data_IF_981962144067
#
_entry.id   IF_981962144067
#
_cell.length_a   1.000
_cell.length_b   1.000
_cell.length_c   1.000
_cell.angle_alpha   90.00
_cell.angle_beta   90.00
_cell.angle_gamma   90.00
#
_symmetry.space_group_name_H-M   'P 1'
#
loop_
_entity.id
_entity.type
_entity.pdbx_description
1 polymer ?
#
# COMPACT_ATOMS: atom_id res chain seq x y z
N UNK A 1 -29.64 -9.81 7.67
CA UNK A 1 -30.39 -9.72 8.79
C UNK A 1 -29.23 -9.48 9.40
N UNK A 2 -28.98 -8.31 10.56
CA UNK A 2 -29.58 -8.45 11.40
C UNK A 2 -29.34 -8.04 12.74
N UNK A 3 -28.07 -6.78 12.39
CA UNK A 3 -27.65 -6.19 13.08
C UNK A 3 -28.81 -6.08 14.53
N UNK A 4 -29.90 -5.30 13.82
CA UNK A 4 -31.13 -4.99 14.84
C UNK A 4 -31.46 -6.34 15.81
N UNK A 5 -31.23 -7.65 14.96
CA UNK A 5 -31.62 -8.93 16.17
C UNK A 5 -30.97 -8.91 17.45
N UNK A 6 -29.59 -8.68 17.42
CA UNK A 6 -28.58 -9.18 17.97
C UNK A 6 -28.60 -7.57 18.92
N UNK A 7 -28.59 -6.36 18.76
CA UNK A 7 -28.70 -4.84 19.14
C UNK A 7 -30.23 -4.09 19.65
N UNK A 8 -31.45 -4.76 19.12
CA UNK A 8 -32.24 -4.67 19.73
C UNK A 8 -33.13 -3.05 18.97
N UNK A 9 -34.17 -3.14 18.35
CA UNK A 9 -34.89 -2.18 17.34
C UNK A 9 -34.76 -0.57 18.01
N UNK A 10 -34.27 -0.42 18.81
CA UNK A 10 -34.46 1.01 19.60
C UNK A 10 -32.73 1.86 19.47
N UNK A 11 -32.09 1.65 18.37
CA UNK A 11 -30.56 2.09 18.07
C UNK A 11 -31.11 3.24 17.04
N UNK A 12 -30.60 4.61 17.24
CA UNK A 12 -30.29 5.57 16.52
C UNK A 12 -30.00 5.19 14.67
N UNK A 13 -29.55 4.23 13.98
CA UNK A 13 -28.33 3.93 13.33
C UNK A 13 -27.18 4.06 13.38
N UNK A 14 -26.73 4.37 14.59
CA UNK A 14 -25.07 4.12 15.03
C UNK A 14 -25.10 3.70 16.67
N UNK A 15 -24.17 3.10 16.66
CA UNK A 15 -23.28 2.27 17.74
C UNK A 15 -21.75 3.21 17.72
N UNK A 16 -21.76 2.91 18.79
CA UNK A 16 -20.65 3.41 19.49
C UNK A 16 -19.67 2.30 19.91
N UNK A 17 -18.29 1.94 19.63
CA UNK A 17 -17.45 1.32 20.26
C UNK A 17 -16.34 1.87 20.70
N UNK A 18 -15.82 1.56 21.71
CA UNK A 18 -14.59 1.67 21.95
C UNK A 18 -13.82 0.78 22.33
N UNK A 19 -12.34 0.55 21.81
CA UNK A 19 -11.49 -0.26 21.46
C UNK A 19 -10.35 0.08 22.50
N UNK A 20 -9.78 -0.38 23.38
CA UNK A 20 -8.93 0.07 24.87
C UNK A 20 -7.66 -1.38 24.72
N UNK A 21 -6.12 -1.08 23.86
CA UNK A 21 -5.44 -1.93 24.11
C UNK A 21 -4.66 -1.60 24.94
N UNK A 22 -4.19 -2.49 26.25
CA UNK A 22 -3.98 -2.65 27.53
C UNK A 22 -2.08 -2.68 26.92
N UNK A 23 -1.02 -2.45 27.84
CA UNK A 23 0.16 -2.99 28.29
C UNK A 23 0.53 -4.54 27.50
N UNK A 24 -0.46 -5.34 27.59
CA UNK A 24 -0.41 -6.67 27.42
C UNK A 24 -0.86 -7.14 26.07
N UNK A 25 -1.40 -5.32 25.30
CA UNK A 25 -1.45 -6.31 23.70
C UNK A 25 -2.88 -6.79 23.54
N UNK A 26 -3.59 -6.72 24.71
CA UNK A 26 -5.01 -7.34 24.61
C UNK A 26 -5.49 -6.08 24.19
N UNK A 27 -6.59 -6.73 23.51
CA UNK A 27 -7.58 -5.50 22.94
C UNK A 27 -9.18 -5.94 23.78
N UNK A 28 -9.62 -4.89 24.66
CA UNK A 28 -10.84 -4.65 24.78
C UNK A 28 -11.91 -3.80 24.24
N UNK A 29 -12.85 -4.65 24.19
CA UNK A 29 -14.17 -4.04 22.73
C UNK A 29 -15.43 -3.88 24.29
N UNK A 30 -15.53 -2.15 24.29
CA UNK A 30 -16.48 -2.37 24.84
C UNK A 30 -17.36 -1.17 24.19
N UNK A 31 -18.71 -1.32 24.09
CA UNK A 31 -19.97 -1.15 23.27
C UNK A 31 -20.52 0.49 24.56
N UNK A 32 -20.21 1.62 24.85
CA UNK A 32 -20.59 2.34 25.52
C UNK A 32 -22.51 3.09 25.40
N UNK A 33 -22.71 3.06 26.28
CA UNK A 33 -24.37 3.23 26.14
C UNK A 33 -24.52 4.18 27.32
N UNK A 34 -25.50 5.52 27.07
CA UNK A 34 -25.83 5.98 28.37
C UNK A 34 -27.25 5.90 28.13
N UNK A 35 -27.78 5.77 29.29
CA UNK A 35 -28.95 5.26 29.75
C UNK A 35 -29.72 4.11 30.37
N UNK A 36 -31.12 3.44 30.76
CA UNK A 36 -31.74 2.40 31.52
C UNK A 36 -31.20 1.35 30.81
N UNK A 37 -30.48 0.92 29.71
CA UNK A 37 -30.10 -0.08 28.83
C UNK A 37 -28.85 -0.41 28.84
N UNK A 38 -28.13 0.27 29.33
CA UNK A 38 -26.46 0.63 29.52
C UNK A 38 -25.82 -0.94 29.55
N UNK A 39 -26.16 -1.25 30.76
CA UNK A 39 -25.96 -2.80 31.12
C UNK A 39 -26.13 -3.69 30.45
N UNK A 40 -27.04 -4.41 29.85
CA UNK A 40 -27.35 -5.07 28.32
C UNK A 40 -26.92 -4.73 27.26
N UNK A 41 -26.37 -3.79 26.75
CA UNK A 41 -24.96 -3.61 25.54
C UNK A 41 -23.64 -3.76 25.85
N UNK A 42 -23.35 -3.49 27.24
CA UNK A 42 -22.30 -4.12 27.51
C UNK A 42 -21.59 -5.28 27.94
N UNK A 43 -23.23 -6.39 28.09
CA UNK A 43 -23.13 -7.94 27.92
C UNK A 43 -22.96 -8.17 26.64
N UNK A 44 -23.56 -7.50 25.39
CA UNK A 44 -23.15 -8.31 24.49
C UNK A 44 -22.30 -7.56 23.45
N UNK A 45 -21.23 -7.06 24.53
CA UNK A 45 -20.29 -6.41 23.35
C UNK A 45 -19.17 -7.41 22.73
N UNK A 46 -19.05 -8.91 23.36
CA UNK A 46 -18.61 -9.97 22.63
C UNK A 46 -19.02 -9.86 21.06
N UNK A 47 -20.42 -10.32 21.49
CA UNK A 47 -21.45 -11.05 20.32
C UNK A 47 -21.67 -9.49 19.45
N UNK A 48 -21.21 -8.60 19.37
CA UNK A 48 -21.32 -7.04 18.58
C UNK A 48 -19.89 -7.20 17.91
N UNK A 49 -18.94 -7.78 18.81
CA UNK A 49 -17.63 -7.49 18.14
C UNK A 49 -17.36 -8.89 17.44
N UNK A 50 -17.75 -9.26 17.98
CA UNK A 50 -17.54 -11.16 16.61
C UNK A 50 -18.32 -10.46 15.52
N UNK A 51 -19.51 -10.16 15.27
CA UNK A 51 -20.84 -9.68 14.13
C UNK A 51 -19.77 -8.82 13.68
N UNK A 52 -18.88 -7.57 13.70
CA UNK A 52 -18.49 -6.41 13.29
C UNK A 52 -16.77 -7.18 12.55
N UNK A 53 -16.23 -8.43 13.56
CA UNK A 53 -15.02 -8.96 12.99
C UNK A 53 -15.52 -9.43 11.19
N UNK A 54 -16.51 -10.22 11.48
CA UNK A 54 -16.91 -11.12 10.65
C UNK A 54 -17.39 -10.52 9.51
N UNK A 55 -17.29 -9.02 9.56
CA UNK A 55 -17.49 -8.46 7.98
C UNK A 55 -17.15 -7.12 7.81
N UNK A 56 -15.47 -6.57 8.77
CA UNK A 56 -14.83 -5.77 8.35
C UNK A 56 -13.36 -6.35 8.72
N UNK A 57 -13.08 -6.70 7.44
CA UNK A 57 -11.42 -7.06 7.40
C UNK A 57 -10.93 -5.82 6.88
N UNK A 58 -9.56 -5.88 8.09
CA UNK A 58 -8.23 -5.24 7.79
C UNK A 58 -7.09 -5.89 7.79
N UNK A 59 -7.05 -5.46 6.13
CA UNK A 59 -5.52 -5.90 5.57
C UNK A 59 -4.54 -4.80 5.85
N UNK A 60 -3.41 -5.02 6.46
CA UNK A 60 -2.13 -4.17 6.69
C UNK A 60 -1.25 -4.76 6.28
N UNK A 61 -0.62 -3.77 5.04
CA UNK A 61 0.91 -3.88 4.42
C UNK A 61 1.93 -2.86 5.40
N UNK A 62 2.86 -3.91 6.05
CA UNK A 62 3.59 -2.89 6.64
C UNK A 62 5.05 -2.04 5.67
N UNK A 63 5.21 -1.19 6.17
CA UNK A 63 6.69 -0.42 5.66
C UNK A 63 7.97 -1.65 5.74
N UNK A 64 7.66 -1.84 3.70
CA UNK A 64 8.93 -2.63 3.61
C UNK A 64 10.34 -2.49 3.53
N UNK A 65 10.61 -2.53 4.90
CA UNK A 65 12.02 -2.20 4.73
C UNK A 65 13.25 -2.94 4.89
N UNK A 66 12.78 -4.63 4.92
CA UNK A 66 13.85 -5.35 4.91
C UNK A 66 13.03 -6.62 3.16
N UNK A 67 14.17 -7.22 2.83
CA UNK A 67 13.70 -8.02 2.09
C UNK A 67 12.84 -9.02 2.69
N UNK A 68 13.29 -9.44 3.65
CA UNK A 68 12.70 -10.82 4.79
C UNK A 68 10.86 -10.03 4.51
N UNK A 69 10.61 -8.64 5.22
CA UNK A 69 8.88 -8.18 5.07
C UNK A 69 7.99 -8.61 4.33
N UNK A 70 8.77 -8.29 3.04
CA UNK A 70 8.23 -8.16 1.68
C UNK A 70 7.40 -10.08 1.30
N UNK A 71 8.62 -10.48 1.66
CA UNK A 71 8.88 -12.01 1.64
C UNK A 71 7.43 -13.16 2.72
N UNK A 72 8.04 -12.17 3.78
CA UNK A 72 6.72 -13.00 4.75
C UNK A 72 5.26 -12.42 4.49
N UNK A 73 5.10 -11.19 4.23
CA UNK A 73 3.54 -11.08 3.63
C UNK A 73 2.91 -11.93 2.45
N UNK A 74 3.97 -12.01 1.43
CA UNK A 74 3.41 -12.57 0.68
C UNK A 74 3.35 -13.76 0.71
N UNK A 75 4.15 -14.64 1.56
CA UNK A 75 4.11 -15.99 1.88
C UNK A 75 2.66 -16.13 3.32
N UNK A 76 2.22 -15.38 3.80
CA UNK A 76 1.09 -15.45 4.93
C UNK A 76 -0.20 -15.09 4.04
N UNK A 77 0.01 -14.15 2.98
CA UNK A 77 -1.20 -14.23 1.90
C UNK A 77 -1.71 -15.24 1.83
N UNK A 78 -0.39 -16.21 0.81
CA UNK A 78 -0.61 -17.26 0.08
C UNK A 78 -1.26 -18.35 0.80
N UNK A 79 -0.44 -18.43 2.14
CA UNK A 79 -0.93 -19.48 3.33
C UNK A 79 -2.21 -19.44 3.93
N UNK A 80 -2.78 -18.16 4.17
CA UNK A 80 -4.35 -17.73 4.43
C UNK A 80 -5.29 -18.53 3.60
N UNK A 81 -4.70 -17.87 2.39
CA UNK A 81 -5.88 -19.01 0.75
C UNK A 81 -6.15 -20.43 1.01
N UNK A 82 -4.98 -20.72 1.28
CA UNK A 82 -4.74 -22.60 1.74
C UNK A 82 -5.00 -23.10 2.47
N UNK A 83 -5.39 -22.46 3.65
CA UNK A 83 -6.76 -22.88 4.96
C UNK A 83 -8.03 -23.04 4.52
N UNK A 84 -8.36 -22.82 3.26
CA UNK A 84 -9.53 -23.10 2.73
C UNK A 84 -9.55 -24.26 2.94
N UNK A 85 -8.30 -25.05 2.46
CA UNK A 85 -8.39 -26.64 1.90
C UNK A 85 -8.09 -27.25 3.55
N UNK A 86 -8.26 -26.67 4.22
CA UNK A 86 -8.14 -27.79 5.95
C UNK A 86 -9.73 -27.99 6.10
N UNK A 87 -10.68 -27.08 5.07
CA UNK A 87 -11.83 -27.51 5.13
C UNK A 87 -12.77 -28.75 3.85
N UNK A 88 -11.85 -28.87 3.44
CA UNK A 88 -11.80 -29.79 2.40
C UNK A 88 -11.42 -31.18 2.89
N UNK A 89 -12.67 -32.31 2.25
CA UNK A 89 -12.40 -33.63 3.24
C UNK A 89 -11.13 -34.68 2.53
N UNK A 90 -11.22 -34.23 0.92
CA UNK A 90 -9.98 -35.26 0.69
C UNK A 90 -8.86 -35.16 0.72
N UNK A 91 -8.33 -33.27 1.85
CA UNK A 91 -7.34 -33.02 1.84
C UNK A 91 -6.82 -33.64 3.03
N UNK A 92 -8.09 -33.54 3.83
CA UNK A 92 -7.84 -33.90 5.74
C UNK A 92 -7.77 -35.58 5.45
N UNK A 93 -8.15 -35.91 4.57
CA UNK A 93 -7.90 -37.59 4.65
C UNK A 93 -6.70 -37.86 4.01
N UNK A 94 -6.15 -37.25 2.87
CA UNK A 94 -4.88 -37.36 2.54
C UNK A 94 -3.63 -36.74 3.43
N UNK A 95 -3.82 -36.35 4.69
CA UNK A 95 -3.49 -35.64 5.88
C UNK A 95 -3.15 -36.93 6.91
N UNK A 96 -4.26 -37.20 6.90
CA UNK A 96 -4.47 -38.40 8.20
C UNK A 96 -3.68 -39.71 7.40
N UNK A 97 -3.38 -39.56 6.06
CA UNK A 97 -2.77 -40.62 5.88
C UNK A 97 -0.88 -40.62 5.83
N UNK A 98 -0.46 -39.26 5.51
CA UNK A 98 0.67 -39.10 5.40
C UNK A 98 1.06 -39.28 7.20
N UNK A 99 -0.01 -38.49 7.91
CA UNK A 99 0.37 -38.82 9.12
C UNK A 99 0.67 -40.45 9.51
N UNK A 100 -0.15 -41.17 9.35
CA UNK A 100 0.09 -42.93 9.32
C UNK A 100 1.15 -43.22 9.32
N UNK A 101 1.82 -42.77 8.11
CA UNK A 101 2.90 -43.23 7.58
C UNK A 101 3.88 -42.28 7.71
N UNK A 102 4.09 -41.77 8.65
CA UNK A 102 4.85 -41.09 9.47
C UNK A 102 5.19 -41.57 10.72
N UNK A 103 3.75 -41.35 11.24
CA UNK A 103 4.12 -41.86 12.55
C UNK A 103 4.50 -43.26 13.02
N UNK A 104 3.87 -44.59 11.91
CA UNK A 104 4.64 -45.58 12.15
C UNK A 104 6.26 -46.03 12.05
N UNK A 105 7.17 -44.76 10.99
CA UNK A 105 8.38 -44.75 11.32
C UNK A 105 8.69 -44.05 12.23
N UNK A 106 8.09 -43.01 13.15
CA UNK A 106 8.69 -42.68 14.18
C UNK A 106 8.55 -43.43 15.44
N UNK A 107 7.56 -44.03 15.67
CA UNK A 107 7.17 -45.44 16.17
C UNK A 107 8.60 -46.06 16.49
N UNK A 108 8.89 -47.02 15.09
CA UNK A 108 10.16 -47.60 15.06
C UNK A 108 10.90 -47.03 15.60
N UNK A 109 11.00 -45.88 15.26
CA UNK A 109 12.31 -45.08 16.04
C UNK A 109 12.81 -44.98 17.49
N UNK A 110 11.37 -44.56 18.52
CA UNK A 110 11.05 -44.17 19.30
C UNK A 110 11.66 -45.68 20.14
N UNK A 111 10.76 -47.20 19.57
CA UNK A 111 11.26 -47.85 20.07
C UNK A 111 12.88 -48.30 20.51
N UNK A 112 13.55 -48.08 19.09
CA UNK A 112 15.13 -48.27 19.31
C UNK A 112 15.75 -47.15 20.12
N UNK A 113 15.39 -45.94 20.58
CA UNK A 113 15.58 -44.69 21.39
C UNK A 113 15.26 -45.34 22.98
N UNK A 114 14.60 -46.30 23.05
CA UNK A 114 14.04 -46.32 24.20
C UNK A 114 14.62 -47.58 24.90
N UNK A 115 15.27 -48.13 24.20
CA UNK A 115 16.07 -49.48 24.87
C UNK A 115 17.61 -48.87 25.77
N UNK A 116 18.12 -47.94 24.71
CA UNK A 116 19.61 -47.55 24.71
C UNK A 116 19.18 -46.29 26.44
N UNK A 117 18.36 -45.59 26.23
CA UNK A 117 17.69 -44.98 27.17
C UNK A 117 17.19 -45.76 28.52
N UNK A 118 16.87 -46.92 28.32
CA UNK A 118 16.78 -47.54 29.42
C UNK A 118 18.07 -48.27 30.82
N UNK A 119 18.55 -48.29 29.46
CA UNK A 119 20.04 -48.57 30.29
C UNK A 119 20.48 -47.57 31.16
N UNK A 120 20.94 -46.19 30.73
CA UNK A 120 21.34 -45.13 31.28
C UNK A 120 20.43 -44.75 32.28
N UNK A 121 19.02 -44.55 31.90
CA UNK A 121 18.02 -44.27 33.00
C UNK A 121 16.71 -45.26 32.92
N UNK A 122 16.97 -46.10 34.14
CA UNK A 122 15.75 -47.05 34.06
C UNK A 122 14.36 -47.17 34.46
N UNK A 123 13.87 -45.60 35.30
CA UNK A 123 12.62 -45.00 35.13
C UNK A 123 12.06 -44.63 33.87
N UNK A 124 12.62 -44.50 33.05
CA UNK A 124 12.01 -44.15 31.94
C UNK A 124 11.49 -45.09 31.77
N UNK A 125 9.95 -44.91 31.16
CA UNK A 125 8.91 -45.98 30.75
C UNK A 125 8.18 -46.36 29.25
N UNK A 126 8.57 -44.51 28.60
CA UNK A 126 8.11 -44.68 27.78
C UNK A 126 8.41 -43.33 26.91
N UNK A 127 8.52 -43.73 25.20
CA UNK A 127 9.30 -42.37 24.28
C UNK A 127 8.43 -42.30 23.44
N UNK A 128 7.87 -41.38 23.13
CA UNK A 128 7.20 -40.66 22.36
C UNK A 128 7.67 -39.65 21.41
N UNK A 129 7.81 -40.02 19.89
CA UNK A 129 8.10 -39.44 18.69
C UNK A 129 6.93 -38.40 18.05
N UNK A 130 6.59 -37.86 17.95
CA UNK A 130 5.18 -37.15 17.61
C UNK A 130 5.94 -35.87 16.44
N UNK A 131 5.17 -35.47 15.51
CA UNK A 131 5.26 -34.37 14.47
C UNK A 131 4.13 -33.06 14.65
N UNK A 132 4.13 -32.13 15.67
CA UNK A 132 3.22 -31.13 16.57
C UNK A 132 2.36 -30.64 14.89
N UNK A 133 0.69 -30.74 14.76
CA UNK A 133 -0.09 -30.69 13.82
C UNK A 133 0.27 -28.97 12.88
N UNK A 134 0.57 -27.92 14.15
CA UNK A 134 1.32 -26.49 13.90
C UNK A 134 2.08 -26.48 13.37
N UNK A 135 3.24 -27.56 13.26
CA UNK A 135 4.57 -28.04 12.65
C UNK A 135 4.48 -27.97 11.21
N UNK A 136 3.40 -29.15 11.34
CA UNK A 136 3.33 -29.67 9.65
C UNK A 136 2.65 -28.81 9.03
N UNK A 137 1.63 -27.64 9.48
CA UNK A 137 0.82 -26.47 8.52
C UNK A 137 1.95 -25.91 8.49
N UNK A 138 2.50 -25.54 9.25
CA UNK A 138 3.51 -24.30 9.29
C UNK A 138 4.66 -25.00 8.23
N UNK A 139 5.53 -25.51 7.85
CA UNK A 139 6.25 -26.51 7.31
C UNK A 139 5.66 -26.41 5.32
N UNK A 140 4.39 -26.99 5.30
CA UNK A 140 3.58 -26.14 4.13
C UNK A 140 3.55 -24.84 3.75
N UNK A 141 3.25 -24.23 4.77
CA UNK A 141 3.16 -22.72 4.52
C UNK A 141 4.73 -22.09 4.57
N UNK A 142 5.48 -22.55 4.67
CA UNK A 142 6.63 -21.80 4.51
C UNK A 142 7.44 -22.45 3.28
N UNK A 143 7.05 -23.57 2.94
CA UNK A 143 7.76 -24.51 1.78
C UNK A 143 6.93 -23.63 0.16
N UNK A 144 6.65 -22.37 0.16
CA UNK A 144 5.56 -21.70 -1.19
C UNK A 144 6.99 -21.16 -1.93
N UNK A 145 7.56 -21.80 -3.09
CA UNK A 145 7.98 -21.32 -3.88
C UNK A 145 7.42 -19.91 -4.83
N UNK A 146 7.77 -18.94 -4.76
CA UNK A 146 7.14 -17.85 -5.89
C UNK A 146 7.96 -17.54 -6.72
N UNK A 147 7.73 -17.72 -8.03
CA UNK A 147 8.65 -18.12 -9.55
C UNK A 147 7.88 -16.56 -10.30
N UNK A 148 8.32 -15.65 -10.10
CA UNK A 148 8.27 -14.48 -11.10
C UNK A 148 9.22 -14.33 -12.40
N UNK A 149 8.49 -13.99 -13.66
CA UNK A 149 9.10 -14.11 -14.99
C UNK A 149 8.99 -12.70 -15.78
N UNK A 150 10.12 -12.24 -15.32
CA UNK A 150 10.12 -10.56 -16.03
C UNK A 150 11.01 -10.98 -17.28
N UNK A 151 11.08 -11.85 -17.94
CA UNK A 151 12.15 -12.42 -19.04
C UNK A 151 13.59 -13.20 -18.46
N UNK A 152 13.18 -13.53 -17.04
CA UNK A 152 13.86 -14.23 -16.87
C UNK A 152 13.41 -14.76 -15.33
N UNK A 153 12.50 -16.49 -15.90
CA UNK A 153 12.04 -17.31 -14.00
C UNK A 153 12.88 -16.97 -13.47
N UNK A 154 12.85 -16.12 -11.90
CA UNK A 154 13.82 -17.02 -11.46
C UNK A 154 12.69 -16.61 -10.09
N UNK A 155 13.44 -17.47 -8.31
CA UNK A 155 12.15 -17.13 -7.02
C UNK A 155 12.25 -15.90 -6.97
N UNK A 156 11.31 -15.00 -6.27
CA UNK A 156 11.20 -13.75 -5.85
C UNK A 156 12.07 -13.21 -5.19
N UNK A 157 13.05 -14.21 -4.81
CA UNK A 157 14.03 -13.90 -3.21
C UNK A 157 14.94 -13.30 -3.98
N UNK A 158 15.20 -13.51 -5.23
CA UNK A 158 16.47 -13.08 -6.25
C UNK A 158 15.65 -11.73 -6.93
N UNK A 159 14.30 -11.50 -6.55
CA UNK A 159 13.84 -10.76 -7.42
C UNK A 159 14.40 -8.74 -6.42
N UNK A 160 15.09 -7.91 -7.22
CA UNK A 160 14.56 -6.59 -6.31
C UNK A 160 13.72 -6.34 -5.64
N UNK A 161 13.62 -5.21 -4.68
CA UNK A 161 12.31 -5.02 -3.83
C UNK A 161 11.61 -4.40 -4.09
N UNK A 162 11.53 -3.98 -5.21
CA UNK A 162 10.47 -3.38 -5.69
C UNK A 162 9.67 -4.48 -6.24
N UNK A 163 9.90 -5.16 -6.67
CA UNK A 163 9.40 -6.27 -7.70
C UNK A 163 8.53 -7.27 -6.32
N UNK A 164 8.97 -7.31 -5.08
CA UNK A 164 8.20 -8.43 -4.02
C UNK A 164 7.67 -7.09 -3.49
N UNK A 165 7.92 -5.72 -3.18
CA UNK A 165 6.85 -4.45 -2.91
C UNK A 165 5.58 -4.50 -3.67
N UNK A 166 5.95 -4.47 -5.20
CA UNK A 166 4.73 -4.80 -6.06
C UNK A 166 3.92 -6.25 -5.58
N UNK A 167 4.25 -7.01 -5.67
CA UNK A 167 3.66 -8.51 -5.51
C UNK A 167 2.74 -8.61 -4.52
N UNK A 168 3.09 -8.12 -3.11
CA UNK A 168 2.44 -7.64 -2.10
C UNK A 168 1.39 -7.36 -2.46
N UNK A 169 1.52 -5.96 -2.71
CA UNK A 169 0.31 -5.19 -2.95
C UNK A 169 -0.76 -5.59 -4.18
N UNK A 170 -0.34 -6.71 -5.09
CA UNK A 170 -0.65 -7.44 -6.34
C UNK A 170 -2.00 -8.38 -5.35
N UNK A 171 -1.15 -9.20 -4.73
CA UNK A 171 -1.94 -10.03 -3.81
C UNK A 171 -3.51 -9.25 -2.81
N UNK A 172 -3.13 -8.33 -2.03
CA UNK A 172 -3.63 -7.82 -1.17
C UNK A 172 -4.59 -7.45 -2.30
N UNK A 173 -4.30 -6.51 -3.18
CA UNK A 173 -5.60 -6.48 -4.21
C UNK A 173 -6.69 -7.11 -4.60
N UNK A 174 -5.73 -8.79 -5.43
CA UNK A 174 -6.97 -9.33 -5.31
C UNK A 174 -7.71 -10.47 -3.74
N UNK A 175 -6.64 -9.70 -2.61
CA UNK A 175 -7.90 -10.76 -1.56
C UNK A 175 -8.92 -9.22 -1.27
N UNK A 176 -8.72 -8.08 -1.59
CA UNK A 176 -9.53 -7.20 -0.95
C UNK A 176 -10.93 -6.99 -2.26
N UNK A 177 -10.78 -7.78 -3.31
CA UNK A 177 -11.64 -8.10 -4.19
C UNK A 177 -12.98 -9.06 -4.03
N UNK A 178 -12.30 -9.94 -2.59
CA UNK A 178 -13.11 -11.19 -2.34
C UNK A 178 -14.19 -10.72 -1.03
N UNK A 179 -13.59 -9.75 -0.34
CA UNK A 179 -13.87 -9.62 1.29
C UNK A 179 -14.98 -8.05 1.21
N UNK A 180 -16.09 -8.43 1.58
CA UNK A 180 -17.05 -7.97 2.17
C UNK A 180 -17.16 -6.24 2.19
N UNK A 181 -16.38 -5.52 3.02
CA UNK A 181 -15.99 -4.27 3.35
C UNK A 181 -14.59 -4.35 4.23
N UNK A 182 -13.48 -3.89 2.91
CA UNK A 182 -12.02 -4.03 3.51
C UNK A 182 -12.21 -2.88 3.38
N UNK A 183 -10.44 -2.83 5.06
CA UNK A 183 -10.16 -1.88 4.88
C UNK A 183 -8.72 -1.73 4.71
N UNK A 184 -7.95 -1.00 3.70
CA UNK A 184 -6.66 -1.79 3.45
C UNK A 184 -5.93 -0.80 3.93
N UNK A 185 -4.90 -0.73 4.64
CA UNK A 185 -3.79 -0.02 5.22
C UNK A 185 -2.15 -0.16 4.54
N UNK A 186 -1.98 0.61 3.87
CA UNK A 186 -0.26 0.52 3.35
C UNK A 186 0.28 1.66 3.96
N UNK A 187 1.59 1.02 4.49
CA UNK A 187 3.02 1.97 5.26
C UNK A 187 3.82 2.33 3.61
N UNK A 188 4.17 3.65 3.85
CA UNK A 188 5.20 4.18 2.97
C UNK A 188 5.43 3.02 1.73
N UNK A 189 4.06 2.31 0.56
CA UNK A 189 3.95 2.12 -0.80
C UNK A 189 5.50 2.27 -1.40
N UNK A 190 5.75 3.65 -1.17
CA UNK A 190 6.94 3.76 -2.26
C UNK A 190 8.38 3.46 -2.32
N UNK A 191 8.39 2.80 -0.60
CA UNK A 191 9.80 2.50 0.18
C UNK A 191 10.33 1.10 -1.29
N UNK A 192 11.64 1.82 -1.82
CA UNK A 192 12.53 0.66 -3.03
C UNK A 192 11.80 0.87 -4.04
N UNK A 193 11.19 1.30 -4.15
CA UNK A 193 10.16 1.64 -6.52
C UNK A 193 11.39 3.15 -6.77
N UNK A 194 11.27 2.26 -7.92
CA UNK A 194 11.75 3.82 -8.97
C UNK A 194 10.54 4.48 -9.10
N UNK A 195 10.59 5.62 -9.73
CA UNK A 195 9.51 6.63 -10.01
C UNK A 195 8.58 6.21 -10.43
N UNK A 196 8.45 5.60 -11.66
CA UNK A 196 7.58 4.97 -12.69
C UNK A 196 6.78 3.55 -11.66
N UNK A 197 7.41 3.56 -11.53
CA UNK A 197 6.85 2.29 -10.39
C UNK A 197 5.66 2.91 -9.56
N UNK A 198 6.22 3.86 -9.07
CA UNK A 198 4.87 4.64 -7.98
C UNK A 198 3.90 5.60 -8.24
N UNK A 199 4.19 6.29 -9.89
CA UNK A 199 3.09 6.04 -10.56
C UNK A 199 2.08 5.24 -10.77
N UNK A 200 2.70 4.21 -11.35
CA UNK A 200 1.82 2.57 -11.32
C UNK A 200 0.82 2.59 -10.35
N UNK A 201 1.94 2.52 -9.15
CA UNK A 201 0.62 2.19 -8.08
C UNK A 201 0.25 3.03 -7.33
N UNK A 202 0.38 4.54 -7.76
CA UNK A 202 -0.82 5.12 -7.13
C UNK A 202 -1.72 5.15 -8.07
N UNK A 203 -1.79 4.59 -9.22
CA UNK A 203 -3.32 4.39 -10.22
C UNK A 203 -3.61 2.93 -9.31
N UNK A 204 -3.13 2.37 -8.92
CA UNK A 204 -3.36 0.84 -8.12
C UNK A 204 -4.29 1.40 -7.59
N UNK A 205 -3.66 2.24 -5.88
CA UNK A 205 -4.01 2.68 -4.99
C UNK A 205 -5.41 3.27 -4.76
N UNK A 206 -5.21 3.92 -6.04
CA UNK A 206 -7.16 4.93 -6.66
C UNK A 206 -7.54 4.16 -7.09
N UNK A 207 -8.24 2.88 -7.79
CA UNK A 207 -8.68 2.07 -8.33
C UNK A 207 -8.87 1.55 -7.00
N UNK A 208 -8.08 1.00 -6.25
CA UNK A 208 -8.51 0.43 -4.83
C UNK A 208 -9.61 0.85 -3.97
N UNK A 209 -9.43 2.46 -3.96
CA UNK A 209 -10.22 3.36 -3.27
C UNK A 209 -11.46 3.89 -3.48
N UNK A 210 -11.85 3.50 -4.51
CA UNK A 210 -13.56 3.49 -5.49
C UNK A 210 -13.86 2.74 -4.92
N UNK A 211 -13.69 1.67 -4.26
CA UNK A 211 -14.86 0.78 -3.47
C UNK A 211 -14.66 0.01 -2.33
N UNK A 212 -13.07 0.91 -1.74
CA UNK A 212 -12.36 0.38 -0.50
C UNK A 212 -12.27 1.31 0.21
N UNK A 213 -12.17 1.26 1.73
CA UNK A 213 -11.64 2.35 2.67
C UNK A 213 -9.71 1.79 2.66
N UNK A 214 -8.78 2.79 1.90
CA UNK A 214 -7.27 2.54 2.00
C UNK A 214 -6.92 3.60 2.33
N UNK A 215 -6.07 3.31 3.57
CA UNK A 215 -5.41 4.35 4.04
C UNK A 215 -3.86 4.32 3.62
N UNK A 216 -2.82 5.47 3.65
CA UNK A 216 -2.24 4.67 3.04
C UNK A 216 -0.77 6.32 4.01
N UNK A 217 0.08 5.60 4.35
CA UNK A 217 1.30 6.23 5.25
C UNK A 217 2.06 6.77 3.86
N UNK A 218 2.61 7.92 4.15
CA UNK A 218 3.86 8.05 2.79
C UNK A 218 4.83 9.52 3.10
N UNK A 219 5.76 9.66 2.86
CA UNK A 219 6.55 10.57 2.25
C UNK A 219 6.53 11.29 0.76
N UNK A 220 5.99 10.53 0.42
CA UNK A 220 6.31 10.41 -1.24
C UNK A 220 4.91 12.02 -1.63
N UNK A 221 5.20 12.82 -2.46
CA UNK A 221 4.05 13.61 -2.88
C UNK A 221 3.12 13.47 -4.20
N UNK A 222 3.24 12.61 -4.89
CA UNK A 222 2.70 11.72 -6.03
C UNK A 222 0.99 11.27 -5.11
N UNK A 223 0.99 10.71 -3.57
CA UNK A 223 0.20 9.85 -2.64
C UNK A 223 -0.59 10.94 -2.25
N UNK A 224 -0.92 12.47 -2.28
CA UNK A 224 -0.97 13.27 -1.82
C UNK A 224 -2.59 13.59 -2.45
N UNK A 225 -3.59 13.53 -1.89
CA UNK A 225 -4.93 14.27 -2.13
C UNK A 225 -5.67 15.03 -2.90
N UNK A 226 -5.39 15.83 -4.14
CA UNK A 226 -5.37 17.29 -4.32
C UNK A 226 -6.46 17.59 -4.71
N UNK A 227 -7.28 17.08 -4.93
CA UNK A 227 -8.72 17.54 -5.14
C UNK A 227 -10.28 17.65 -3.97
N UNK A 228 -9.32 16.80 -3.13
CA UNK A 228 -10.16 17.04 -1.45
C UNK A 228 -8.95 16.94 -0.38
N UNK A 229 -8.24 18.13 0.08
CA UNK A 229 -7.22 18.19 0.79
C UNK A 229 -7.32 17.82 2.44
N UNK A 230 -9.09 17.71 2.68
CA UNK A 230 -8.92 17.01 4.15
C UNK A 230 -8.58 15.43 3.90
N UNK A 231 -8.59 14.72 3.11
CA UNK A 231 -8.29 13.58 3.15
C UNK A 231 -6.85 13.28 3.27
N UNK A 232 -6.26 14.34 3.67
CA UNK A 232 -4.43 14.54 3.53
C UNK A 232 -4.83 14.77 5.34
N UNK A 233 -4.11 13.29 6.44
CA UNK A 233 -4.07 13.39 7.78
C UNK A 233 -2.82 13.77 7.58
N UNK A 234 -2.43 15.13 8.63
CA UNK A 234 -1.39 15.52 9.20
C UNK A 234 -0.86 14.45 10.12
N UNK A 235 -0.30 14.10 10.80
CA UNK A 235 0.93 12.96 12.03
C UNK A 235 1.49 14.51 12.49
N UNK A 236 1.49 14.97 13.40
CA UNK A 236 2.62 16.09 14.17
C UNK A 236 2.12 15.79 15.55
N UNK A 237 3.56 15.29 16.21
CA UNK A 237 3.67 15.52 17.63
C UNK A 237 2.59 14.92 18.72
N UNK A 238 2.31 13.64 17.75
CA UNK A 238 1.53 12.21 18.19
C UNK A 238 -0.37 12.64 18.37
N UNK A 239 -0.22 14.27 17.22
CA UNK A 239 -1.71 14.27 16.85
C UNK A 239 -2.47 14.06 15.60
N UNK A 240 -3.32 13.68 15.06
CA UNK A 240 -3.50 13.83 14.07
C UNK A 240 -4.93 14.57 13.42
N UNK A 241 -4.33 15.16 12.25
CA UNK A 241 -5.45 16.71 11.60
C UNK A 241 -5.54 16.21 10.77
N UNK A 242 -6.76 16.66 9.76
CA UNK A 242 -7.26 17.29 8.48
C UNK A 242 -6.13 18.18 7.91
N UNK A 243 -5.49 18.07 6.74
CA UNK A 243 -5.09 19.43 6.34
C UNK A 243 -5.72 20.61 5.74
N UNK A 244 -5.20 21.57 6.36
CA UNK A 244 -6.47 22.68 5.77
C UNK A 244 -6.25 22.93 4.22
N UNK A 245 -5.38 23.10 3.79
CA UNK A 245 -4.96 23.59 2.42
C UNK A 245 -3.02 22.90 1.93
N UNK A 246 -3.25 23.02 0.91
CA UNK A 246 -2.08 21.80 -0.09
C UNK A 246 -0.31 22.99 0.48
N UNK A 247 -0.85 23.62 1.18
CA UNK A 247 0.76 24.91 1.43
C UNK A 247 0.76 23.79 2.73
N UNK A 248 0.30 23.43 3.95
CA UNK A 248 0.36 22.60 4.99
C UNK A 248 1.22 21.53 4.82
N UNK A 249 0.62 20.75 3.75
CA UNK A 249 1.07 19.74 2.96
C UNK A 249 2.75 19.67 2.69
N UNK A 250 2.95 19.96 1.67
CA UNK A 250 3.79 20.65 1.54
C UNK A 250 5.24 20.84 2.29
N UNK A 251 4.64 21.78 3.64
CA UNK A 251 5.50 22.11 4.91
C UNK A 251 5.57 20.94 5.56
N UNK A 252 5.13 19.90 5.51
CA UNK A 252 5.06 18.79 6.24
C UNK A 252 6.31 17.77 5.06
N UNK A 253 5.72 17.77 4.29
CA UNK A 253 6.51 16.71 3.35
C UNK A 253 7.89 17.41 3.10
N UNK A 254 8.26 18.92 3.47
CA UNK A 254 9.28 19.34 3.23
C UNK A 254 9.54 19.89 1.49
N UNK A 255 9.13 20.15 1.19
CA UNK A 255 8.99 20.17 -0.53
C UNK A 255 9.42 21.58 -1.04
N UNK A 256 10.34 21.52 -1.60
CA UNK A 256 10.38 22.55 -2.54
C UNK A 256 9.49 22.80 -3.55
N UNK A 257 9.97 24.27 -4.15
CA UNK A 257 9.12 24.16 -5.68
C UNK A 257 9.92 23.38 -6.60
N UNK A 258 11.23 23.74 -6.68
CA UNK A 258 12.26 22.54 -7.34
C UNK A 258 11.69 20.93 -7.61
N UNK A 259 10.71 20.29 -6.26
CA UNK A 259 11.01 18.84 -6.22
C UNK A 259 9.75 18.37 -6.74
N UNK A 260 8.98 19.54 -7.29
CA UNK A 260 7.68 18.97 -8.45
C UNK A 260 8.27 18.55 -9.45
N UNK A 261 9.57 19.29 -9.68
CA UNK A 261 9.95 19.27 -11.19
C UNK A 261 10.60 17.52 -11.07
N UNK A 262 11.26 16.80 -10.47
CA UNK A 262 11.86 15.69 -10.55
C UNK A 262 11.07 14.77 -10.89
N UNK A 263 9.75 14.67 -10.78
CA UNK A 263 8.77 13.60 -11.35
C UNK A 263 8.57 13.89 -12.62
N UNK A 264 8.43 15.29 -13.35
CA UNK A 264 7.99 15.54 -14.67
C UNK A 264 8.99 14.63 -15.25
N UNK A 265 8.88 14.11 -16.17
CA UNK A 265 9.33 13.65 -17.40
C UNK A 265 9.55 14.91 -18.64
N UNK A 266 8.23 15.56 -19.03
CA UNK A 266 8.56 16.71 -19.64
C UNK A 266 7.57 17.72 -19.53
N UNK A 267 8.00 18.97 -19.36
CA UNK A 267 7.74 20.43 -18.90
C UNK A 267 7.21 21.58 -19.71
N UNK A 268 6.15 21.64 -20.00
CA UNK A 268 5.78 22.86 -20.96
C UNK A 268 5.75 24.10 -19.83
N UNK A 269 6.54 25.30 -20.46
CA UNK A 269 6.95 26.32 -20.07
C UNK A 269 5.71 27.39 -20.55
N UNK A 270 5.43 28.49 -19.82
CA UNK A 270 4.35 29.49 -20.19
C UNK A 270 4.87 30.37 -19.46
N UNK A 271 4.57 31.34 -20.07
CA UNK A 271 5.30 32.58 -19.15
C UNK A 271 4.43 33.12 -18.21
N UNK A 272 2.92 32.57 -18.35
CA UNK A 272 1.81 33.70 -17.51
C UNK A 272 1.14 32.68 -17.16
N UNK A 273 0.56 33.01 -15.55
CA UNK A 273 -0.51 32.11 -14.85
C UNK A 273 -2.13 31.51 -15.68
N UNK A 274 -2.31 32.72 -16.17
CA UNK A 274 -3.41 32.61 -16.98
C UNK A 274 -3.10 31.25 -18.08
N UNK A 275 -1.70 31.59 -19.48
CA UNK A 275 -1.72 30.95 -19.97
C UNK A 275 -1.74 29.20 -19.51
N UNK A 276 -1.05 28.75 -18.55
CA UNK A 276 -1.14 27.69 -17.36
C UNK A 276 -2.18 27.37 -17.28
N UNK A 277 -3.60 28.01 -16.45
CA UNK A 277 -4.54 27.68 -16.18
C UNK A 277 -5.17 27.36 -17.29
N UNK A 278 -5.38 28.15 -18.43
CA UNK A 278 -5.80 27.95 -19.64
C UNK A 278 -5.48 26.09 -20.48
N UNK A 279 -4.33 26.53 -20.29
CA UNK A 279 -3.55 25.15 -20.44
C UNK A 279 -3.99 23.87 -20.19
N UNK A 280 -4.28 24.18 -19.23
CA UNK A 280 -4.33 22.97 -18.07
C UNK A 280 -5.74 22.35 -18.10
N UNK A 281 -6.60 23.11 -18.21
CA UNK A 281 -7.95 22.74 -19.13
C UNK A 281 -8.10 22.32 -20.16
N UNK A 282 -7.54 23.07 -21.32
CA UNK A 282 -7.88 22.64 -22.40
C UNK A 282 -7.08 21.54 -23.35
N UNK A 283 -5.97 21.26 -22.64
CA UNK A 283 -4.64 20.21 -23.21
C UNK A 283 -5.63 19.01 -22.94
N UNK A 284 -6.15 18.32 -21.95
CA UNK A 284 -6.87 17.20 -21.51
C UNK A 284 -7.55 16.25 -22.50
N UNK A 285 -8.81 18.04 -22.96
CA UNK A 285 -9.82 17.86 -23.91
C UNK A 285 -9.36 18.12 -24.98
N UNK A 286 -8.11 18.29 -25.55
CA UNK A 286 -7.76 18.09 -26.78
C UNK A 286 -7.10 16.54 -27.31
N UNK A 287 -6.37 16.08 -26.44
CA UNK A 287 -5.98 15.20 -26.07
C UNK A 287 -6.01 13.99 -25.01
N UNK A 288 -6.43 13.02 -24.89
CA UNK A 288 -6.50 12.13 -23.86
C UNK A 288 -5.35 11.60 -23.48
N UNK A 289 -4.32 11.65 -24.41
CA UNK A 289 -3.09 10.58 -24.20
C UNK A 289 -2.34 11.89 -23.36
N UNK A 290 -2.04 13.55 -23.65
CA UNK A 290 -1.57 14.47 -22.97
C UNK A 290 -2.72 14.53 -21.62
N UNK A 291 -4.03 14.46 -21.31
CA UNK A 291 -4.62 14.36 -20.04
C UNK A 291 -4.30 13.19 -19.18
N UNK A 292 -3.87 12.29 -19.59
CA UNK A 292 -3.44 10.97 -19.15
C UNK A 292 -2.07 11.27 -18.51
N UNK A 293 -1.17 11.91 -19.55
CA UNK A 293 0.09 12.46 -18.60
C UNK A 293 0.34 13.44 -17.91
N UNK A 294 -0.66 14.69 -17.59
CA UNK A 294 -0.57 15.22 -16.48
C UNK A 294 -0.93 15.03 -15.36
N UNK A 295 -2.00 13.26 -15.97
CA UNK A 295 -2.81 13.02 -14.23
C UNK A 295 -1.40 12.56 -13.55
N UNK A 296 -1.03 11.74 -14.40
CA UNK A 296 0.38 11.00 -13.94
C UNK A 296 1.56 12.07 -13.79
N UNK A 297 1.63 13.09 -13.58
CA UNK A 297 2.40 13.71 -13.13
C UNK A 297 3.92 13.82 -14.46
N UNK A 298 3.64 13.23 -15.26
CA UNK A 298 4.66 12.60 -16.77
C UNK A 298 5.14 14.82 -17.36
N UNK A 299 3.57 15.04 -17.53
CA UNK A 299 3.86 16.54 -18.04
C UNK A 299 3.17 17.65 -17.41
N UNK A 300 4.03 18.16 -16.89
CA UNK A 300 3.37 20.00 -15.86
C UNK A 300 3.74 20.81 -16.78
N UNK A 301 2.96 21.96 -16.66
CA UNK A 301 2.84 23.11 -16.89
C UNK A 301 3.39 24.32 -15.99
N UNK A 302 4.65 24.76 -16.37
CA UNK A 302 5.18 25.54 -15.50
C UNK A 302 5.22 27.11 -15.88
N UNK A 303 4.87 27.94 -15.22
CA UNK A 303 4.79 29.42 -15.55
C UNK A 303 6.29 30.06 -14.73
N UNK A 304 6.80 30.90 -16.00
CA UNK A 304 8.19 31.58 -15.92
C UNK A 304 7.44 32.82 -14.44
N UNK A 305 6.30 33.13 -14.45
CA UNK A 305 6.34 34.39 -13.64
C UNK A 305 6.86 35.93 -14.66
N UNK A 306 7.06 35.68 -15.85
CA UNK A 306 7.48 36.65 -16.79
C UNK A 306 8.96 36.00 -17.69
N UNK A 307 9.06 36.66 -18.73
CA UNK A 307 9.97 35.61 -19.71
C UNK A 307 11.91 35.88 -19.17
N UNK A 308 11.66 37.16 -18.41
CA UNK A 308 13.32 37.58 -18.21
C UNK A 308 13.78 36.19 -17.51
N UNK A 309 12.54 35.13 -16.54
CA UNK A 309 13.23 34.19 -15.92
C UNK A 309 13.45 33.15 -16.46
N UNK A 310 13.66 32.64 -18.24
CA UNK A 310 13.36 31.65 -19.28
C UNK A 310 14.99 31.21 -18.89
N UNK A 311 15.69 31.64 -19.02
CA UNK A 311 17.46 31.05 -19.23
C UNK A 311 17.09 30.17 -17.52
N UNK A 312 17.00 30.80 -16.40
CA UNK A 312 17.26 30.09 -15.27
C UNK A 312 16.62 28.40 -15.15
N UNK A 313 14.84 29.00 -15.09
CA UNK A 313 14.30 27.58 -15.42
C UNK A 313 14.70 26.34 -16.43
N UNK A 314 14.86 27.00 -18.10
CA UNK A 314 15.73 26.13 -18.54
C UNK A 314 16.55 25.50 -18.55
N UNK A 315 17.63 26.06 -17.78
CA UNK A 315 19.05 25.74 -17.32
C UNK A 315 18.54 24.66 -16.13
N UNK A 316 17.64 24.95 -15.25
CA UNK A 316 17.04 23.82 -14.09
C UNK A 316 16.32 22.36 -14.64
N UNK A 317 15.39 22.67 -15.71
CA UNK A 317 15.43 21.50 -16.19
C UNK A 317 16.35 20.67 -16.86
N UNK A 318 16.72 21.21 -17.82
CA UNK A 318 18.02 20.90 -18.40
C UNK A 318 18.69 19.73 -17.24
N UNK A 319 19.44 20.44 -15.69
CA UNK A 319 19.97 19.54 -14.83
C UNK A 319 19.01 18.40 -14.47
N UNK A 320 17.81 18.79 -14.37
CA UNK A 320 16.61 17.71 -13.55
C UNK A 320 16.67 16.71 -15.03
N UNK A 321 17.17 16.72 -16.00
CA UNK A 321 17.22 15.82 -16.87
C UNK A 321 15.30 15.84 -17.72
N UNK A 322 14.73 16.89 -17.21
CA UNK A 322 13.13 17.25 -18.25
C UNK A 322 13.38 16.94 -19.44
N UNK A 323 12.75 16.62 -20.62
CA UNK A 323 12.76 17.59 -21.60
C UNK A 323 11.74 18.47 -21.58
N UNK A 324 11.62 19.88 -22.46
CA UNK A 324 10.81 20.76 -22.17
C UNK A 324 10.26 21.50 -23.64
N UNK A 325 9.29 21.93 -23.69
CA UNK A 325 8.56 22.76 -24.73
C UNK A 325 8.49 24.16 -24.00
N UNK A 326 8.48 25.22 -24.65
CA UNK A 326 8.39 26.84 -24.32
C UNK A 326 7.19 27.37 -25.08
N UNK A 327 6.85 28.06 -24.60
CA UNK A 327 5.69 28.74 -25.18
C UNK A 327 5.33 30.30 -24.55
N UNK A 328 6.12 31.31 -25.27
CA UNK A 328 5.80 32.58 -24.74
C UNK A 328 4.52 33.79 -25.90
N UNK A 329 4.68 34.67 -25.28
CA UNK A 329 4.26 35.92 -25.85
C UNK A 329 5.13 36.86 -26.97
N UNK A 330 4.45 36.30 -28.17
CA UNK A 330 5.11 36.81 -29.37
C UNK A 330 5.61 38.54 -29.19
N UNK A 331 5.47 38.66 -28.32
CA UNK A 331 6.20 40.68 -27.97
C UNK A 331 7.96 40.67 -27.61
N UNK A 332 8.12 42.09 -27.85
CA UNK A 332 9.62 42.39 -27.53
C UNK A 332 10.31 41.78 -26.53
N UNK A 333 9.71 41.32 -25.46
CA UNK A 333 9.77 40.29 -23.97
C UNK A 333 10.43 39.23 -24.61
N UNK A 334 9.39 38.16 -24.60
CA UNK A 334 9.42 36.89 -25.10
C UNK A 334 10.41 36.66 -26.22
N UNK A 335 10.82 37.56 -27.07
CA UNK A 335 11.87 37.48 -28.45
C UNK A 335 12.98 37.79 -28.03
N UNK A 336 13.48 38.76 -26.71
CA UNK A 336 14.78 39.08 -26.19
C UNK A 336 14.97 37.93 -25.04
N UNK A 337 13.72 37.41 -24.40
CA UNK A 337 14.30 35.96 -23.49
C UNK A 337 14.22 35.05 -24.30
N UNK A 338 14.06 34.45 -25.49
CA UNK A 338 13.97 33.49 -26.24
C UNK A 338 15.48 33.59 -27.17
N UNK A 339 16.16 34.83 -27.84
CA UNK A 339 17.61 34.93 -28.16
C UNK A 339 18.79 34.84 -27.02
N UNK A 340 18.03 35.11 -25.92
CA UNK A 340 18.98 35.10 -24.84
C UNK A 340 18.99 33.37 -24.62
N UNK A 341 18.00 32.62 -24.64
CA UNK A 341 18.29 31.08 -24.20
C UNK A 341 18.79 30.15 -25.48
N UNK A 342 18.49 30.71 -26.52
CA UNK A 342 19.36 30.47 -27.85
C UNK A 342 20.76 30.65 -27.72
N UNK A 343 21.25 31.66 -27.62
CA UNK A 343 22.66 32.21 -27.25
C UNK A 343 23.42 31.56 -26.17
N UNK A 344 22.58 30.56 -25.28
CA UNK A 344 23.37 29.93 -24.41
C UNK A 344 23.07 28.58 -24.63
N UNK A 345 22.51 28.01 -25.37
CA UNK A 345 22.29 26.87 -25.98
C UNK A 345 21.02 25.81 -25.19
N UNK A 346 20.46 26.61 -24.85
CA UNK A 346 19.28 26.23 -24.00
C UNK A 346 18.03 25.64 -24.51
N UNK A 347 18.16 26.10 -26.11
CA UNK A 347 16.48 26.28 -26.74
C UNK A 347 17.12 25.71 -28.02
N UNK A 348 16.26 24.47 -28.48
CA UNK A 348 17.08 24.74 -30.37
C UNK A 348 15.79 24.79 -31.00
N UNK A 349 16.10 24.70 -32.90
CA UNK A 349 14.80 25.02 -33.11
C UNK A 349 13.97 23.31 -33.35
N UNK A 350 14.63 21.90 -33.28
CA UNK A 350 13.68 20.99 -32.94
C UNK A 350 12.92 21.38 -31.84
N UNK A 351 12.84 21.70 -30.52
CA UNK A 351 12.01 22.46 -29.78
C UNK A 351 10.83 23.05 -29.52
N UNK A 352 10.57 23.83 -31.39
CA UNK A 352 9.64 24.30 -31.47
C UNK A 352 9.09 23.39 -32.38
N UNK A 353 7.26 23.11 -32.03
CA UNK A 353 6.38 22.59 -33.11
C UNK A 353 4.65 23.74 -32.60
#
# INVERSE_FOLDING_TARGET
>A
ADFYSIVGSKLNGTVTIEISIGSDNKAEIIVPKRGKNASMLTRKSDIIAKFISERISVNYIPAIRTENDALHEIRNSVAERLDVLEQNESYLEAMDTINQLQQDILNDIAVGIKQPLQEFMPKIKEVKLQIADERRRNYFRSGIDIIIDDGNPTNIEFKGDGIKSLTAIALLKEHALKSSTPVIIIEEPEAHLHPEAINQLNSIIEGLSENNQVIVTTHNPLFVVRDNISRNIIIDNGTAKPAKNLKEVREVLGIKVSDNLINSKYVLVVEGSDDKESLKHLLPKMSEKIGKAMKQNLLTIHELGGASSLSYALNLFKNMLCSYVVLLDDDDEGKKAYEKAEKENLIRIKDIT
#
